data_IF_080020330372
#
_entry.id   IF_080020330372
#
_cell.length_a   1.000
_cell.length_b   1.000
_cell.length_c   1.000
_cell.angle_alpha   90.00
_cell.angle_beta   90.00
_cell.angle_gamma   90.00
#
_symmetry.space_group_name_H-M   'P 1'
#
loop_
_entity.id
_entity.type
_entity.pdbx_description
1 polymer ?
#
# COMPACT_ATOMS: atom_id res chain seq x y z
N UNK A 1 -23.84 0.13 12.32
CA UNK A 1 -23.61 0.89 11.07
C UNK A 1 -24.82 0.28 10.37
N UNK A 2 -25.92 0.08 9.65
CA UNK A 2 -26.72 -0.54 8.96
C UNK A 2 -26.68 0.41 7.49
N UNK A 3 -25.96 -0.49 6.79
CA UNK A 3 -25.45 0.06 5.29
C UNK A 3 -26.45 0.69 4.55
N UNK A 4 -28.17 0.31 4.92
CA UNK A 4 -29.25 0.64 3.84
C UNK A 4 -29.68 1.98 4.55
N UNK A 5 -29.37 2.50 5.47
CA UNK A 5 -30.52 3.71 6.40
C UNK A 5 -29.31 4.63 6.46
N UNK A 6 -29.02 5.49 4.76
CA UNK A 6 -28.92 6.75 4.46
C UNK A 6 -29.38 7.93 4.31
N UNK A 7 -30.73 8.25 5.18
CA UNK A 7 -31.65 9.11 5.51
C UNK A 7 -31.47 9.68 6.39
N UNK A 8 -30.60 9.63 7.30
CA UNK A 8 -29.89 10.55 8.48
C UNK A 8 -28.62 11.03 8.00
N UNK A 9 -27.89 10.96 7.06
CA UNK A 9 -26.67 11.77 6.79
C UNK A 9 -27.27 12.95 5.72
N UNK A 10 -26.77 14.15 6.27
CA UNK A 10 -26.97 15.82 5.88
C UNK A 10 -26.25 15.83 4.89
N UNK A 11 -27.05 15.20 3.72
CA UNK A 11 -26.39 15.96 2.51
C UNK A 11 -25.54 17.17 2.22
N UNK A 12 -25.64 18.05 3.05
CA UNK A 12 -24.76 19.12 2.79
C UNK A 12 -24.08 19.03 4.58
N UNK A 13 -23.15 18.44 4.38
CA UNK A 13 -21.70 18.41 5.58
C UNK A 13 -20.88 19.71 5.42
N UNK A 14 -21.40 20.58 6.22
CA UNK A 14 -20.84 21.62 5.93
C UNK A 14 -18.93 21.63 6.22
N UNK A 15 -18.26 20.89 6.50
CA UNK A 15 -17.06 20.16 6.37
C UNK A 15 -16.80 19.29 5.53
N UNK A 16 -17.78 19.09 4.43
CA UNK A 16 -16.91 18.51 3.34
C UNK A 16 -17.57 18.59 2.00
N UNK A 17 -17.80 20.46 1.79
CA UNK A 17 -18.02 21.16 0.61
C UNK A 17 -17.84 20.31 -0.79
N UNK A 18 -18.55 20.42 -1.42
CA UNK A 18 -18.31 20.08 -2.98
C UNK A 18 -17.63 20.75 -3.53
N UNK A 19 -16.52 19.69 -4.35
CA UNK A 19 -15.01 20.31 -4.41
C UNK A 19 -15.46 21.50 -5.56
N UNK A 20 -14.31 22.85 -6.07
CA UNK A 20 -14.54 23.32 -6.84
C UNK A 20 -13.44 22.82 -8.30
N UNK A 21 -13.47 23.80 -9.54
CA UNK A 21 -12.89 23.25 -10.50
C UNK A 21 -11.37 23.92 -10.14
N UNK A 22 -10.83 24.97 -8.80
CA UNK A 22 -9.90 25.65 -8.83
C UNK A 22 -9.16 24.06 -8.07
N UNK A 23 -10.29 23.48 -7.08
CA UNK A 23 -9.43 22.24 -6.26
C UNK A 23 -9.20 21.03 -7.34
N UNK A 24 -10.00 20.97 -8.19
CA UNK A 24 -9.28 19.49 -9.04
C UNK A 24 -8.02 20.19 -10.15
N UNK A 25 -8.19 21.59 -9.74
CA UNK A 25 -6.70 21.91 -10.54
C UNK A 25 -5.48 21.92 -9.74
N UNK A 26 -6.07 21.95 -8.04
CA UNK A 26 -4.73 21.47 -6.96
C UNK A 26 -4.36 19.80 -7.13
N UNK A 27 -5.51 19.13 -7.60
CA UNK A 27 -5.14 17.76 -7.39
C UNK A 27 -3.77 16.84 -7.75
N UNK A 28 -3.50 15.67 -6.91
CA UNK A 28 -1.81 15.52 -7.80
C UNK A 28 -2.29 13.89 -7.56
N UNK A 29 -1.52 13.37 -8.37
CA UNK A 29 -1.47 11.67 -8.34
C UNK A 29 -1.65 11.28 -7.20
N UNK A 30 -2.45 9.86 -7.10
CA UNK A 30 -2.81 9.02 -5.40
C UNK A 30 -1.05 8.92 -5.26
N UNK A 31 -0.46 8.17 -6.23
CA UNK A 31 1.19 7.58 -6.05
C UNK A 31 2.05 8.86 -5.57
N UNK A 32 1.44 9.79 -5.66
CA UNK A 32 2.84 11.40 -5.72
C UNK A 32 2.57 11.64 -4.04
N UNK A 33 1.18 11.96 -3.63
CA UNK A 33 0.78 12.44 -2.31
C UNK A 33 0.37 10.86 -1.14
N UNK A 34 0.02 10.00 -1.51
CA UNK A 34 0.49 8.61 -0.98
C UNK A 34 1.37 7.48 -1.37
N UNK A 35 2.73 7.31 -1.60
CA UNK A 35 3.48 6.56 -2.23
C UNK A 35 3.33 4.98 -1.52
N UNK A 36 3.12 5.12 -0.25
CA UNK A 36 3.37 3.99 0.70
C UNK A 36 1.89 3.40 0.60
N UNK A 37 0.90 3.66 0.75
CA UNK A 37 -0.12 3.28 0.27
C UNK A 37 -0.74 2.55 -1.15
N UNK A 38 -0.24 3.76 -1.95
CA UNK A 38 0.04 3.34 -3.56
C UNK A 38 0.96 1.89 -3.70
N UNK A 39 2.01 1.63 -2.96
CA UNK A 39 3.02 0.32 -3.21
C UNK A 39 1.87 -0.43 -3.06
N UNK A 40 1.19 -0.72 -1.54
CA UNK A 40 0.77 -1.65 -1.12
C UNK A 40 -0.47 -2.59 -2.20
N UNK A 41 -1.54 -1.09 -2.82
CA UNK A 41 -2.26 -1.18 -3.47
C UNK A 41 -2.18 -1.67 -4.91
N UNK A 42 -0.39 -1.75 -5.09
CA UNK A 42 0.29 -2.34 -6.63
C UNK A 42 0.75 -3.45 -6.45
N UNK A 43 1.09 -3.77 -4.90
CA UNK A 43 1.73 -5.28 -4.92
C UNK A 43 0.68 -6.49 -5.70
N UNK A 44 1.78 -7.52 -5.72
CA UNK A 44 1.46 -9.17 -6.48
C UNK A 44 1.53 -9.88 -5.16
N UNK A 45 0.55 -10.82 -4.38
CA UNK A 45 0.99 -11.97 -4.27
C UNK A 45 1.30 -13.01 -5.14
N UNK A 46 2.02 -13.67 -5.03
CA UNK A 46 3.00 -15.03 -5.49
C UNK A 46 3.42 -16.27 -4.58
N UNK A 47 2.94 -17.33 -5.37
CA UNK A 47 3.18 -18.22 -4.32
C UNK A 47 4.52 -18.48 -4.84
N UNK A 48 5.90 -18.50 -3.75
CA UNK A 48 7.53 -18.98 -3.62
C UNK A 48 8.15 -19.95 -3.09
N UNK A 49 8.43 -20.94 -3.77
CA UNK A 49 9.07 -22.27 -2.85
C UNK A 49 10.48 -21.70 -2.45
N UNK A 50 11.01 -21.98 -1.17
CA UNK A 50 12.06 -21.26 -0.46
C UNK A 50 12.52 -22.53 0.26
N UNK A 51 13.83 -22.60 0.16
CA UNK A 51 14.30 -23.82 0.66
C UNK A 51 14.17 -23.22 2.91
N UNK A 52 14.26 -24.69 3.41
CA UNK A 52 13.49 -24.54 4.90
C UNK A 52 14.52 -23.52 5.62
N UNK A 53 15.92 -23.51 5.59
CA UNK A 53 16.99 -22.82 6.06
C UNK A 53 17.10 -20.90 5.52
N UNK A 54 16.31 -20.85 4.38
CA UNK A 54 16.18 -19.40 4.28
C UNK A 54 15.18 -18.86 4.74
N UNK A 55 14.09 -19.85 5.38
CA UNK A 55 13.11 -19.72 5.79
C UNK A 55 12.91 -18.80 7.95
N UNK A 56 13.87 -20.31 8.21
CA UNK A 56 14.57 -20.41 9.08
C UNK A 56 15.21 -19.05 9.60
N UNK A 57 16.31 -18.80 8.74
CA UNK A 57 16.88 -17.45 9.05
C UNK A 57 16.33 -16.18 9.10
N UNK A 58 15.32 -16.14 8.26
CA UNK A 58 14.33 -15.09 8.49
C UNK A 58 13.47 -14.69 9.75
N UNK A 59 13.19 -15.82 9.92
CA UNK A 59 11.63 -16.39 10.83
C UNK A 59 12.80 -16.01 12.35
N UNK A 60 14.03 -16.44 12.66
CA UNK A 60 14.68 -16.33 14.01
C UNK A 60 14.71 -14.51 14.53
N UNK A 61 14.52 -13.94 13.21
CA UNK A 61 14.92 -12.25 13.34
C UNK A 61 13.64 -11.80 13.92
N UNK A 62 12.19 -12.13 13.78
CA UNK A 62 11.50 -11.86 14.51
C UNK A 62 9.96 -11.27 13.64
N UNK A 63 8.86 -11.07 14.22
CA UNK A 63 7.80 -11.23 13.40
C UNK A 63 7.52 -10.40 11.82
N UNK A 64 7.91 -9.67 12.17
CA UNK A 64 8.37 -9.09 10.70
C UNK A 64 9.15 -9.13 9.37
N UNK A 65 9.37 -10.89 9.94
CA UNK A 65 10.93 -11.72 8.90
C UNK A 65 10.32 -12.01 7.36
N UNK A 66 8.87 -11.83 6.79
CA UNK A 66 8.63 -12.01 5.72
C UNK A 66 8.48 -10.17 5.19
N UNK A 67 8.54 -9.33 5.73
CA UNK A 67 8.89 -7.89 5.11
C UNK A 67 10.26 -7.96 5.11
N UNK A 68 11.05 -8.13 6.25
CA UNK A 68 12.48 -8.00 5.76
C UNK A 68 13.12 -8.61 4.86
N UNK A 69 12.19 -9.97 4.55
CA UNK A 69 13.06 -10.94 3.82
C UNK A 69 12.24 -10.03 1.85
N UNK A 70 11.10 -9.50 2.02
CA UNK A 70 10.73 -8.94 0.74
C UNK A 70 10.97 -7.71 0.24
N UNK A 71 11.60 -7.10 1.36
CA UNK A 71 12.95 -5.81 1.47
C UNK A 71 14.43 -6.10 0.93
N UNK A 72 14.56 -7.25 0.77
CA UNK A 72 15.56 -8.06 0.95
C UNK A 72 15.89 -8.33 -0.34
N UNK A 73 14.96 -9.25 -1.24
CA UNK A 73 14.72 -9.58 -2.59
C UNK A 73 14.56 -8.33 -3.53
N UNK A 74 13.70 -7.35 -3.33
CA UNK A 74 13.58 -6.10 -4.07
C UNK A 74 15.06 -5.22 -4.26
N UNK A 75 15.97 -5.38 -3.42
CA UNK A 75 17.30 -4.89 -3.23
C UNK A 75 18.55 -5.74 -4.22
N UNK A 76 18.06 -6.99 -4.28
CA UNK A 76 18.62 -7.90 -4.72
C UNK A 76 18.39 -7.69 -6.28
N UNK A 77 16.73 -7.38 -6.88
CA UNK A 77 16.04 -7.08 -7.81
C UNK A 77 16.68 -5.94 -8.58
N UNK A 78 17.10 -4.92 -7.62
CA UNK A 78 17.61 -3.23 -8.39
C UNK A 78 19.01 -3.66 -8.52
N UNK A 79 20.16 -4.29 -7.58
CA UNK A 79 21.35 -5.05 -7.72
C UNK A 79 21.24 -5.74 -9.33
N UNK A 80 20.10 -6.33 -9.67
CA UNK A 80 20.71 -7.34 -10.84
C UNK A 80 20.19 -6.56 -11.96
N UNK A 81 19.41 -5.37 -12.34
CA UNK A 81 19.38 -4.39 -13.36
C UNK A 81 19.90 -3.38 -13.75
N UNK A 82 21.39 -3.19 -12.09
CA UNK A 82 22.43 -2.34 -12.86
C UNK A 82 23.40 -3.10 -13.16
N UNK A 83 23.67 -4.36 -12.98
CA UNK A 83 24.50 -5.20 -13.49
C UNK A 83 24.23 -5.69 -15.04
#
# INVERSE_FOLDING_TARGET
MNPDHYDDVDIDDPENPELTEADFAKGRPFRDVFPDMFAKLTSQAVALELSPETIAAFAEEGDDWKERMAATLAAAAQAKRAA
#
